data_IF_851709299095
#
_entry.id   IF_851709299095
#
_cell.length_a   1.000
_cell.length_b   1.000
_cell.length_c   1.000
_cell.angle_alpha   90.00
_cell.angle_beta   90.00
_cell.angle_gamma   90.00
#
_symmetry.space_group_name_H-M   'P 1'
#
loop_
_entity.id
_entity.type
_entity.pdbx_description
1 polymer ?
#
# COMPACT_ATOMS: atom_id res chain seq x y z
N UNK A 1 7.53 20.18 9.57
CA UNK A 1 8.53 19.57 8.69
C UNK A 1 9.60 18.54 8.97
N UNK A 2 9.38 17.43 7.87
CA UNK A 2 10.29 16.17 8.10
C UNK A 2 11.91 16.73 7.61
N UNK A 3 12.68 16.11 7.94
CA UNK A 3 14.09 16.16 7.85
C UNK A 3 14.33 15.42 6.62
N UNK A 4 15.10 15.34 6.09
CA UNK A 4 15.23 14.68 4.79
C UNK A 4 15.28 13.30 4.62
N UNK A 5 15.77 12.53 5.80
CA UNK A 5 16.13 11.44 6.00
C UNK A 5 14.59 10.77 6.31
N UNK A 6 14.35 11.48 7.23
CA UNK A 6 12.22 11.22 7.16
C UNK A 6 11.28 10.81 6.03
N UNK A 7 11.32 12.37 5.03
CA UNK A 7 11.27 12.32 3.82
C UNK A 7 11.07 10.87 2.88
N UNK A 8 12.33 11.05 2.61
CA UNK A 8 13.06 10.10 2.15
C UNK A 8 12.30 8.38 2.57
N UNK A 9 12.49 8.22 4.08
CA UNK A 9 12.14 7.23 4.93
C UNK A 9 10.41 6.87 4.36
N UNK A 10 9.77 7.67 4.50
CA UNK A 10 8.35 7.51 4.41
C UNK A 10 8.18 7.77 2.71
N UNK A 11 9.02 7.95 2.13
CA UNK A 11 8.33 7.65 0.55
C UNK A 11 8.80 6.15 0.41
N UNK A 12 10.02 5.63 0.97
CA UNK A 12 10.49 4.40 0.54
C UNK A 12 9.72 3.44 0.97
N UNK A 13 8.67 3.82 2.36
CA UNK A 13 7.84 2.83 3.14
C UNK A 13 6.38 2.67 2.07
N UNK A 14 5.93 3.71 1.47
CA UNK A 14 5.21 4.34 1.24
C UNK A 14 5.46 3.30 -0.58
N UNK A 15 6.45 3.49 -1.15
CA UNK A 15 6.77 2.19 -2.35
C UNK A 15 6.55 1.04 -2.09
N UNK A 16 7.03 0.92 -0.72
CA UNK A 16 6.85 -0.83 -0.03
C UNK A 16 5.18 -1.21 -0.01
N UNK A 17 4.37 -0.40 -0.10
CA UNK A 17 2.66 -0.63 0.12
C UNK A 17 2.32 -1.05 -0.80
N UNK A 18 2.59 0.34 -2.45
CA UNK A 18 2.37 0.47 -3.31
C UNK A 18 2.82 -0.64 -4.37
N UNK A 19 3.95 -1.26 -4.16
CA UNK A 19 4.59 -2.61 -5.11
C UNK A 19 3.71 -3.91 -4.19
N UNK A 20 3.27 -4.09 -2.81
CA UNK A 20 2.53 -5.32 -2.65
C UNK A 20 1.11 -5.24 -3.05
N UNK A 21 0.42 -4.00 -3.08
CA UNK A 21 -1.20 -3.44 -3.48
C UNK A 21 -0.97 -3.72 -4.72
N UNK A 22 0.00 -3.03 -5.94
CA UNK A 22 -0.02 -3.53 -6.95
C UNK A 22 -0.06 -4.77 -7.34
N UNK A 23 0.35 -5.58 -6.70
CA UNK A 23 0.99 -7.14 -7.02
C UNK A 23 -0.23 -7.93 -7.77
N UNK A 24 0.09 -8.80 -9.23
CA UNK A 24 -0.82 -9.53 -9.65
C UNK A 24 0.57 -10.61 -9.77
N UNK A 25 -0.65 -12.06 -8.94
CA UNK A 25 0.54 -13.31 -8.76
C UNK A 25 -0.22 -14.47 -9.25
N UNK A 26 0.44 -16.00 -9.62
CA UNK A 26 -0.21 -17.00 -9.68
C UNK A 26 -1.10 -17.17 -8.44
N UNK A 27 -2.42 -18.39 -8.89
CA UNK A 27 -2.99 -19.05 -7.48
C UNK A 27 -1.76 -19.74 -7.03
N UNK A 28 -1.75 -19.96 -5.88
CA UNK A 28 -0.91 -20.68 -4.70
C UNK A 28 0.20 -20.00 -4.36
N UNK A 29 0.34 -18.69 -4.94
CA UNK A 29 0.96 -18.07 -3.78
C UNK A 29 0.89 -17.69 -2.58
N UNK A 30 1.52 -17.70 -2.04
CA UNK A 30 1.72 -17.31 -0.08
C UNK A 30 2.32 -16.11 0.33
N UNK A 31 2.09 -15.86 1.33
CA UNK A 31 2.37 -14.12 1.80
C UNK A 31 3.59 -14.25 2.01
N UNK A 32 4.67 -15.21 2.08
CA UNK A 32 6.27 -15.24 2.34
C UNK A 32 6.90 -14.76 1.20
N UNK A 33 6.03 -15.25 0.12
CA UNK A 33 6.38 -14.80 -1.13
C UNK A 33 6.21 -13.39 -1.88
N UNK A 34 5.55 -13.16 -1.36
CA UNK A 34 4.65 -11.81 -1.21
C UNK A 34 5.34 -10.55 -0.73
N UNK A 35 5.42 -10.61 0.32
CA UNK A 35 6.25 -10.02 1.82
C UNK A 35 7.57 -9.36 1.17
N UNK A 36 8.43 -9.80 0.44
CA UNK A 36 9.46 -9.16 -0.54
C UNK A 36 9.06 -7.89 -1.14
N UNK A 37 8.23 -7.73 -2.02
CA UNK A 37 7.58 -7.02 -2.97
C UNK A 37 7.55 -5.57 -1.71
N UNK A 38 6.90 -5.53 -0.82
CA UNK A 38 7.35 -4.33 0.12
C UNK A 38 8.56 -4.03 0.84
N UNK A 39 9.16 -4.83 0.94
CA UNK A 39 10.74 -4.96 1.47
C UNK A 39 11.77 -4.59 0.46
N UNK A 40 11.72 -4.84 -0.97
CA UNK A 40 12.38 -4.42 -2.18
C UNK A 40 12.70 -2.93 -1.86
N UNK A 41 11.78 -1.72 -1.79
CA UNK A 41 12.12 -0.37 -1.55
C UNK A 41 12.77 0.36 -0.92
N UNK A 42 13.22 -0.96 0.40
CA UNK A 42 13.19 -0.37 1.64
C UNK A 42 15.18 -1.06 1.44
N UNK A 43 15.18 -2.57 0.82
CA UNK A 43 16.52 -2.88 1.13
C UNK A 43 17.12 -2.54 -0.37
N UNK A 44 16.89 -1.91 -1.28
CA UNK A 44 17.52 -0.81 -2.00
C UNK A 44 18.75 0.19 -1.64
N UNK A 45 18.27 0.45 -0.19
CA UNK A 45 18.80 1.45 0.63
C UNK A 45 19.23 1.12 1.83
N UNK A 46 19.51 -0.47 2.19
CA UNK A 46 20.14 -0.96 3.15
C UNK A 46 19.08 -0.48 4.24
N UNK A 47 17.60 -0.45 4.65
CA UNK A 47 16.89 -0.29 4.99
C UNK A 47 16.16 -1.73 5.29
N UNK A 48 15.34 -2.12 7.04
CA UNK A 48 14.36 -2.64 6.86
C UNK A 48 13.60 -2.77 7.86
N UNK A 49 12.89 -3.86 8.25
CA UNK A 49 11.65 -3.65 9.91
C UNK A 49 11.40 -4.77 9.94
N UNK A 50 11.28 -5.05 11.43
CA UNK A 50 11.34 -6.34 12.24
C UNK A 50 10.06 -7.22 12.58
N UNK A 51 8.92 -6.79 11.53
CA UNK A 51 7.53 -6.78 11.75
C UNK A 51 6.90 -7.82 10.44
N UNK A 52 6.09 -8.64 10.38
CA UNK A 52 5.52 -9.14 9.45
C UNK A 52 4.76 -7.60 8.27
N UNK A 53 5.02 -8.04 7.27
CA UNK A 53 4.19 -6.95 6.51
C UNK A 53 2.38 -7.04 6.38
N UNK A 54 1.77 -8.01 6.78
CA UNK A 54 0.50 -7.64 7.18
C UNK A 54 -0.05 -9.41 7.55
N UNK A 55 -1.14 -9.54 8.32
CA UNK A 55 -1.89 -10.20 8.67
C UNK A 55 -3.60 -10.43 7.85
N UNK A 56 -4.17 -11.43 8.12
CA UNK A 56 -6.04 -11.71 8.19
C UNK A 56 -6.57 -10.64 9.63
N UNK A 57 -7.70 -10.51 9.35
CA UNK A 57 -8.32 -9.63 9.97
C UNK A 57 -9.55 -10.50 10.01
N UNK A 58 -9.90 -10.40 11.44
CA UNK A 58 -10.80 -11.50 11.88
C UNK A 58 -12.35 -10.33 11.79
N UNK A 59 -13.47 -10.96 11.65
CA UNK A 59 -14.77 -10.42 10.83
C UNK A 59 -15.40 -10.03 12.90
N UNK A 60 -14.76 -10.16 13.69
CA UNK A 60 -15.56 -9.61 15.13
C UNK A 60 -14.31 -9.34 15.89
N UNK A 61 -14.01 -8.00 16.08
CA UNK A 61 -12.81 -7.57 16.17
C UNK A 61 -11.36 -8.09 16.76
N UNK A 62 -11.15 -8.82 16.04
CA UNK A 62 -10.04 -9.84 16.22
C UNK A 62 -9.18 -9.12 15.09
N UNK A 63 -8.21 -8.18 15.74
CA UNK A 63 -7.34 -7.42 14.25
C UNK A 63 -6.33 -8.21 13.88
N UNK A 64 -5.83 -9.00 14.48
CA UNK A 64 -4.94 -10.13 13.78
C UNK A 64 -5.38 -11.78 14.00
N UNK A 65 -6.18 -11.86 13.19
CA UNK A 65 -6.44 -12.63 12.79
C UNK A 65 -6.47 -13.74 11.39
N UNK A 66 -5.56 -15.06 11.31
CA UNK A 66 -5.36 -15.90 10.07
C UNK A 66 -6.62 -16.11 9.47
N UNK A 67 -6.46 -17.02 8.47
CA UNK A 67 -5.17 -17.97 8.27
C UNK A 67 -3.75 -17.51 7.56
N UNK A 68 -4.26 -16.51 7.03
CA UNK A 68 -2.67 -15.92 6.44
C UNK A 68 -2.00 -14.73 6.84
N UNK A 69 -1.09 -14.48 6.26
CA UNK A 69 -0.29 -13.55 6.89
C UNK A 69 0.87 -13.26 5.59
N UNK A 70 1.17 -11.69 5.37
CA UNK A 70 2.13 -11.97 4.39
C UNK A 70 3.57 -10.87 5.71
N UNK A 71 4.54 -12.13 5.33
CA UNK A 71 6.05 -12.50 6.50
C UNK A 71 6.90 -13.07 6.08
N UNK A 72 7.93 -12.89 6.35
CA UNK A 72 9.17 -13.70 5.68
C UNK A 72 8.99 -14.93 6.13
N UNK A 73 8.65 -15.30 7.24
CA UNK A 73 8.58 -16.67 7.86
C UNK A 73 7.19 -17.44 7.25
N UNK A 74 7.24 -18.82 6.75
CA UNK A 74 6.27 -19.69 6.06
C UNK A 74 5.18 -20.02 6.62
N UNK A 75 4.37 -19.51 6.14
CA UNK A 75 2.67 -19.98 6.49
C UNK A 75 2.33 -20.25 5.13
N UNK A 76 1.93 -22.24 5.65
CA UNK A 76 1.38 -22.82 4.67
C UNK A 76 0.16 -22.66 4.12
N UNK A 77 0.19 -21.61 4.00
CA UNK A 77 -1.95 -21.31 3.57
C UNK A 77 -1.60 -19.82 2.30
N UNK A 78 -1.91 -20.60 1.31
CA UNK A 78 -1.90 -19.51 0.25
C UNK A 78 -2.85 -18.49 0.45
N UNK A 79 -2.56 -17.24 -0.53
CA UNK A 79 -3.61 -16.20 -0.55
C UNK A 79 -4.79 -16.93 -1.42
N UNK A 80 -5.51 -16.72 -0.74
CA UNK A 80 -7.07 -16.81 -1.57
C UNK A 80 -7.93 -15.59 -1.98
N UNK A 81 -8.90 -15.69 -3.32
CA UNK A 81 -9.57 -14.71 -3.37
C UNK A 81 -10.61 -14.64 -2.46
N UNK A 82 -10.89 -13.25 -1.87
CA UNK A 82 -11.72 -13.18 -0.48
C UNK A 82 -11.35 -13.06 0.51
N UNK A 83 -9.87 -13.04 1.00
CA UNK A 83 -8.97 -12.80 2.15
C UNK A 83 -8.75 -11.32 1.93
N UNK A 84 -9.11 -11.01 2.94
CA UNK A 84 -8.94 -9.70 3.31
C UNK A 84 -7.71 -9.52 4.38
N UNK A 85 -6.52 -8.78 3.86
CA UNK A 85 -5.38 -8.56 4.34
C UNK A 85 -4.79 -7.56 4.57
N UNK A 86 -3.96 -6.77 6.09
CA UNK A 86 -3.26 -5.98 5.83
C UNK A 86 -2.06 -5.36 5.07
N UNK A 87 -1.51 -4.47 4.43
CA UNK A 87 -0.31 -4.07 3.98
C UNK A 87 0.40 -2.97 4.74
N UNK A 88 1.01 -3.38 5.54
CA UNK A 88 1.92 -2.33 6.48
C UNK A 88 3.26 -2.47 6.63
N UNK A 89 3.80 -2.24 5.45
CA UNK A 89 5.71 -1.97 5.53
C UNK A 89 5.58 -0.85 6.73
N UNK A 90 7.07 -0.52 7.18
CA UNK A 90 7.66 0.14 8.01
C UNK A 90 8.80 0.56 8.27
N UNK A 91 9.25 1.50 8.58
CA UNK A 91 10.78 1.94 8.63
C UNK A 91 10.60 2.85 10.39
N UNK A 92 11.92 2.03 11.19
CA UNK A 92 12.16 3.02 12.73
C UNK A 92 13.06 3.24 13.35
N UNK A 93 13.49 4.40 13.47
CA UNK A 93 14.90 4.49 14.11
C UNK A 93 14.50 4.54 15.62
N UNK A 94 15.25 4.11 16.18
CA UNK A 94 15.40 4.00 17.84
C UNK A 94 15.30 5.00 18.27
N UNK A 95 14.49 6.20 19.04
CA UNK A 95 14.28 7.06 19.80
C UNK A 95 14.36 8.39 18.86
N UNK A 96 14.33 8.34 17.72
CA UNK A 96 13.38 9.33 16.99
C UNK A 96 12.44 9.20 16.51
N UNK A 97 12.61 8.57 15.10
CA UNK A 97 11.06 8.16 14.61
C UNK A 97 10.40 6.57 13.90
N UNK A 98 9.45 6.53 14.04
CA UNK A 98 8.76 5.77 13.30
C UNK A 98 7.76 6.08 12.01
N UNK A 99 7.64 5.32 10.85
CA UNK A 99 7.13 5.76 9.78
C UNK A 99 6.02 4.16 9.55
N UNK A 100 4.87 3.99 9.21
CA UNK A 100 4.11 3.10 8.57
C UNK A 100 3.27 3.66 7.83
N UNK A 101 3.09 3.01 6.20
CA UNK A 101 1.56 3.15 5.25
C UNK A 101 1.16 1.50 5.57
N UNK A 102 -0.68 1.97 5.69
CA UNK A 102 -1.08 1.17 6.12
C UNK A 102 -2.69 0.87 5.06
N UNK A 103 -2.96 -0.18 3.82
CA UNK A 103 -4.02 -0.74 3.64
C UNK A 103 -4.55 -1.15 4.13
N UNK A 104 -6.01 -1.71 4.22
CA UNK A 104 -6.39 -2.80 3.86
C UNK A 104 -6.15 -3.50 2.60
N UNK A 105 -6.23 -4.71 2.11
CA UNK A 105 -6.36 -5.29 0.46
C UNK A 105 -7.23 -6.30 0.74
N UNK A 106 -8.10 -6.83 -0.58
CA UNK A 106 -9.05 -7.66 -0.55
C UNK A 106 -8.21 -8.41 -1.75
N UNK A 107 -8.17 -9.26 -1.29
CA UNK A 107 -7.47 -10.95 -2.53
C UNK A 107 -8.71 -10.96 -3.89
N UNK A 108 -8.52 -10.91 -5.10
CA UNK A 108 -9.84 -10.65 -5.64
C UNK A 108 -9.06 -11.92 -7.41
N UNK A 109 -9.73 -13.00 -8.00
CA UNK A 109 -9.75 -13.11 -9.06
C UNK A 109 -9.29 -12.55 -10.21
N UNK A 110 -8.64 -12.05 -10.77
CA UNK A 110 -8.09 -11.19 -11.99
C UNK A 110 -7.88 -11.72 -13.47
N UNK A 111 -7.47 -12.79 -13.46
CA UNK A 111 -7.14 -13.39 -14.76
C UNK A 111 -6.96 -14.73 -15.03
N UNK A 112 -7.17 -15.15 -16.59
CA UNK A 112 -6.90 -16.89 -16.63
C UNK A 112 -6.11 -16.55 -17.96
N UNK A 113 -4.97 -17.13 -18.07
CA UNK A 113 -4.31 -17.26 -19.14
C UNK A 113 -3.72 -18.58 -19.68
N UNK A 114 -2.53 -19.08 -20.52
CA UNK A 114 -2.00 -20.22 -20.82
C UNK A 114 -0.90 -20.36 -19.92
N UNK A 115 -0.50 -19.53 -18.72
CA UNK A 115 0.17 -19.54 -18.16
C UNK A 115 -0.60 -19.78 -16.37
N UNK A 116 -1.85 -19.67 -16.29
CA UNK A 116 -2.48 -20.49 -15.29
C UNK A 116 -3.39 -19.05 -14.36
N UNK A 117 -4.15 -19.33 -13.73
CA UNK A 117 -4.95 -18.68 -12.82
C UNK A 117 -4.31 -17.16 -12.01
N UNK A 118 -4.66 -16.65 -12.26
CA UNK A 118 -4.21 -15.12 -11.78
C UNK A 118 -5.08 -14.09 -10.29
N UNK A 119 -4.63 -13.78 -9.27
CA UNK A 119 -4.97 -13.36 -7.96
C UNK A 119 -4.38 -12.05 -8.47
N UNK A 120 -5.17 -10.79 -7.77
CA UNK A 120 -4.20 -9.72 -7.45
C UNK A 120 -5.17 -8.73 -6.84
N UNK A 121 -4.49 -7.87 -5.79
CA UNK A 121 -5.39 -6.94 -5.10
C UNK A 121 -6.09 -5.80 -5.09
N UNK A 122 -6.99 -5.64 -4.21
CA UNK A 122 -7.85 -4.04 -4.58
C UNK A 122 -8.05 -3.28 -2.79
N UNK A 123 -7.28 -2.52 -3.11
CA UNK A 123 -7.88 -1.79 -1.41
C UNK A 123 -8.88 -1.04 -1.27
N UNK A 124 -8.74 -1.47 0.13
CA UNK A 124 -10.45 -1.29 0.60
C UNK A 124 -10.21 -0.07 1.52
N UNK A 125 -9.08 0.09 2.04
CA UNK A 125 -9.16 1.49 2.65
C UNK A 125 -9.11 2.60 2.25
N UNK A 126 -9.70 3.92 2.77
CA UNK A 126 -10.52 4.96 2.53
C UNK A 126 -9.99 6.37 3.23
N UNK A 127 -8.47 6.30 3.28
CA UNK A 127 -7.63 7.45 3.76
C UNK A 127 -7.06 8.09 2.62
N UNK A 128 -6.52 9.60 2.25
CA UNK A 128 -5.94 9.88 1.57
C UNK A 128 -4.23 9.65 2.10
N UNK A 129 -3.45 9.47 1.14
CA UNK A 129 -2.08 9.27 1.22
C UNK A 129 -1.48 11.14 0.74
N UNK A 130 -1.00 11.10 2.16
CA UNK A 130 -0.29 12.85 2.37
C UNK A 130 1.20 12.69 1.25
N UNK A 131 0.66 13.61 0.35
CA UNK A 131 1.84 13.58 -0.49
C UNK A 131 3.09 15.27 -0.52
N UNK A 132 2.80 15.65 0.73
CA UNK A 132 3.27 16.59 1.32
C UNK A 132 4.84 16.21 1.67
N UNK A 133 5.30 15.02 2.05
CA UNK A 133 6.74 14.83 2.46
C UNK A 133 7.30 13.84 1.35
N UNK A 134 6.61 13.73 0.40
CA UNK A 134 7.50 12.63 -0.58
C UNK A 134 8.40 13.25 -1.32
N UNK A 135 9.44 12.26 -1.40
CA UNK A 135 10.72 13.04 -2.39
C UNK A 135 10.54 12.32 -3.53
N UNK A 136 9.61 13.07 -4.74
CA UNK A 136 9.23 12.71 -6.22
C UNK A 136 10.39 12.24 -6.74
N UNK A 137 11.89 12.26 -6.74
CA UNK A 137 12.71 12.00 -7.56
C UNK A 137 13.13 10.65 -7.62
N UNK A 138 12.72 9.86 -6.43
CA UNK A 138 12.68 8.70 -6.53
C UNK A 138 11.50 7.53 -6.51
N UNK A 139 10.55 8.45 -6.82
CA UNK A 139 9.15 7.88 -7.25
C UNK A 139 9.04 7.36 -8.96
N UNK A 140 8.65 6.13 -9.67
CA UNK A 140 8.35 6.13 -11.04
C UNK A 140 7.16 6.88 -11.01
N UNK A 141 6.92 6.57 -12.20
CA UNK A 141 5.54 7.24 -13.06
C UNK A 141 4.58 6.85 -12.49
N UNK A 142 4.73 4.69 -12.34
CA UNK A 142 3.55 4.44 -12.41
C UNK A 142 3.19 4.45 -10.98
N UNK A 143 4.06 4.51 -9.75
CA UNK A 143 3.92 4.74 -8.25
C UNK A 143 3.18 6.04 -8.26
N UNK A 144 3.45 7.30 -8.74
CA UNK A 144 2.88 8.35 -8.71
C UNK A 144 1.52 7.94 -9.47
N UNK A 145 0.71 7.31 -10.50
CA UNK A 145 -0.45 7.30 -11.01
C UNK A 145 -1.08 6.43 -10.17
N UNK A 146 -0.38 5.85 -9.14
CA UNK A 146 -1.28 4.64 -8.35
C UNK A 146 -1.84 5.64 -7.37
N UNK A 147 -0.78 6.42 -6.74
CA UNK A 147 -0.99 7.41 -6.00
C UNK A 147 -2.00 8.69 -5.77
N UNK A 148 -1.82 9.07 -7.46
CA UNK A 148 -3.22 10.07 -7.85
C UNK A 148 -4.93 9.16 -8.44
N UNK A 149 -4.72 7.90 -9.10
CA UNK A 149 -5.84 7.15 -8.95
C UNK A 149 -6.62 7.04 -7.48
N UNK A 150 -5.65 6.87 -6.34
CA UNK A 150 -5.78 6.22 -5.14
C UNK A 150 -6.85 7.20 -4.36
N UNK A 151 -5.97 8.71 -4.40
CA UNK A 151 -6.12 9.83 -3.97
C UNK A 151 -7.63 10.43 -4.26
N UNK A 152 -7.24 10.06 -5.89
CA UNK A 152 -9.43 10.41 -6.68
C UNK A 152 -10.14 9.52 -6.09
N UNK A 153 -9.92 8.41 -6.16
CA UNK A 153 -10.51 6.73 -5.60
C UNK A 153 -11.00 7.83 -3.98
N UNK A 154 -10.57 8.34 -3.05
CA UNK A 154 -10.53 8.36 -1.66
C UNK A 154 -11.64 9.62 -1.77
N UNK A 155 -11.21 10.88 -2.44
CA UNK A 155 -12.32 12.03 -2.45
C UNK A 155 -13.41 11.53 -3.24
N UNK A 156 -13.56 10.74 -4.35
CA UNK A 156 -15.03 10.36 -4.88
C UNK A 156 -15.93 9.73 -4.09
N UNK A 157 -15.33 8.72 -3.40
CA UNK A 157 -16.16 7.65 -2.68
C UNK A 157 -16.17 8.46 -1.01
N UNK A 158 -15.76 9.28 -0.52
CA UNK A 158 -15.95 10.12 0.96
C UNK A 158 -17.02 11.30 0.59
N UNK A 159 -16.95 12.35 -1.11
CA UNK A 159 -17.80 12.61 -1.26
C UNK A 159 -19.25 13.22 -1.11
N UNK A 160 -19.76 11.86 -1.31
CA UNK A 160 -21.31 12.22 -1.18
C UNK A 160 -21.32 11.97 0.86
N UNK A 161 -20.71 11.36 1.73
CA UNK A 161 -20.98 11.40 3.03
C UNK A 161 -20.37 12.47 3.75
N UNK A 162 -19.88 14.02 2.55
CA UNK A 162 -19.29 14.81 3.42
C UNK A 162 -19.98 16.45 3.29
N UNK A 163 -19.85 17.31 4.52
CA UNK A 163 -20.13 18.32 4.33
C UNK A 163 -19.49 19.34 3.22
N UNK A 164 -19.81 20.68 2.33
CA UNK A 164 -18.84 21.41 1.78
C UNK A 164 -17.61 21.85 2.35
N UNK A 165 -17.55 21.96 3.23
CA UNK A 165 -16.62 22.13 4.54
C UNK A 165 -15.75 21.44 4.26
N UNK A 166 -15.93 20.13 4.76
CA UNK A 166 -14.83 18.78 4.50
C UNK A 166 -14.63 18.18 3.30
N UNK A 167 -15.46 18.41 2.30
CA UNK A 167 -15.39 18.09 0.82
C UNK A 167 -14.31 19.25 0.79
N UNK A 168 -14.27 20.20 0.49
CA UNK A 168 -13.05 21.41 0.53
C UNK A 168 -11.72 21.28 0.46
N UNK A 169 -12.02 20.77 2.17
CA UNK A 169 -11.09 20.65 2.91
C UNK A 169 -10.07 19.33 2.30
N UNK A 170 -10.80 18.22 2.09
CA UNK A 170 -10.33 16.61 1.46
C UNK A 170 -9.83 17.06 0.09
N UNK A 171 -10.19 17.91 -0.42
CA UNK A 171 -9.88 18.42 -1.52
C UNK A 171 -8.45 18.87 -1.72
N UNK A 172 -8.23 20.06 -1.31
CA UNK A 172 -6.47 20.17 -0.62
C UNK A 172 -5.70 19.17 -0.56
N UNK A 173 -6.38 18.10 -0.37
CA UNK A 173 -5.51 16.61 0.42
C UNK A 173 -5.47 15.64 -0.81
N UNK A 174 -6.02 16.04 -1.93
CA UNK A 174 -6.13 14.77 -2.63
C UNK A 174 -6.05 15.33 -4.34
N UNK A 175 -7.06 15.67 -4.77
CA UNK A 175 -7.38 16.39 -6.35
C UNK A 175 -6.31 17.73 -6.26
N UNK A 176 -6.25 18.65 -5.72
CA UNK A 176 -5.34 19.80 -5.73
C UNK A 176 -3.83 19.40 -5.26
N UNK A 177 -3.44 18.34 -5.14
CA UNK A 177 -1.84 16.98 -4.63
C UNK A 177 -1.98 16.30 -6.06
N UNK A 178 -2.41 16.62 -7.08
CA UNK A 178 -2.07 15.34 -8.39
C UNK A 178 -0.59 15.82 -8.69
N UNK A 179 0.01 14.53 -9.04
CA UNK A 179 1.04 14.74 -10.04
C UNK A 179 1.32 15.37 -11.42
N UNK A 180 1.89 16.20 -12.05
CA UNK A 180 1.96 16.61 -12.91
C UNK A 180 2.57 15.55 -14.17
N UNK A 181 1.75 14.54 -14.78
CA UNK A 181 2.40 13.85 -15.38
C UNK A 181 2.37 14.17 -16.67
N UNK A 182 3.55 14.45 -17.28
CA UNK A 182 4.00 15.22 -18.50
C UNK A 182 3.37 14.04 -19.41
N UNK A 183 2.14 14.17 -20.07
CA UNK A 183 1.89 13.48 -21.56
C UNK A 183 2.67 13.20 -22.71
N UNK A 184 3.56 12.55 -22.29
CA UNK A 184 4.87 11.85 -23.92
C UNK A 184 3.95 11.71 -24.85
N UNK A 185 3.97 13.43 -25.68
CA UNK A 185 3.05 12.76 -27.37
C UNK A 185 3.69 11.97 -27.72
#
# INVERSE_FOLDING_TARGET
PLTEDEAFDYTCVLQGMIALSMASFPRGTRGCQLDVLARMPLWKYNRNYGHGTGHGVGHVLCVHEGPQGMRQNLLDQPILPGMVTSCEPGMYCEGQYGIRHENMILCYEDETNEFGDWLAFMTLTCTYIDTTPLVEEILTDEEKMFIDSYNMSVYETLLPDLTPEEAAWLKTKTIDRLFEVEEEL
#
